data_IF_476325921727
#
_entry.id   IF_476325921727
#
_cell.length_a   1.000
_cell.length_b   1.000
_cell.length_c   1.000
_cell.angle_alpha   90.00
_cell.angle_beta   90.00
_cell.angle_gamma   90.00
#
_symmetry.space_group_name_H-M   'P 1'
#
loop_
_entity.id
_entity.type
_entity.pdbx_description
1 polymer ?
#
# COMPACT_ATOMS: atom_id res chain seq x y z
N UNK A 1 -39.61 35.60 3.30
CA UNK A 1 -38.83 34.67 2.64
C UNK A 1 -37.81 33.94 3.76
N UNK A 2 -37.47 33.09 4.25
CA UNK A 2 -36.51 32.31 5.18
C UNK A 2 -35.26 31.98 4.23
N UNK A 3 -34.31 32.02 4.58
CA UNK A 3 -32.71 31.57 3.97
C UNK A 3 -32.69 30.33 3.74
N UNK A 4 -32.32 30.08 2.57
CA UNK A 4 -32.23 28.45 2.05
C UNK A 4 -30.62 27.66 2.88
N UNK A 5 -31.04 26.97 3.38
CA UNK A 5 -29.61 26.19 4.17
C UNK A 5 -29.47 25.65 2.84
N UNK A 6 -27.93 25.86 2.94
CA UNK A 6 -27.04 25.13 2.05
C UNK A 6 -26.36 23.64 2.86
N UNK A 7 -26.81 22.43 2.41
CA UNK A 7 -26.73 21.37 2.72
C UNK A 7 -25.24 20.93 2.24
N UNK A 8 -24.28 21.13 2.97
CA UNK A 8 -22.72 20.52 3.20
C UNK A 8 -22.45 19.26 2.84
N UNK A 9 -22.70 19.07 1.73
CA UNK A 9 -21.89 17.45 1.30
C UNK A 9 -21.02 17.02 2.20
N UNK A 10 -21.37 15.76 2.96
CA UNK A 10 -20.40 15.76 3.52
C UNK A 10 -19.11 14.39 3.10
N UNK A 11 -18.22 14.37 2.82
CA UNK A 11 -17.75 13.48 2.01
C UNK A 11 -16.63 13.08 3.89
N UNK A 12 -17.64 11.91 4.02
CA UNK A 12 -16.96 11.07 5.07
C UNK A 12 -16.21 10.49 4.80
N UNK A 13 -14.32 10.84 4.77
CA UNK A 13 -13.80 10.05 5.17
C UNK A 13 -13.60 9.34 6.48
N UNK A 14 -14.13 7.92 6.27
CA UNK A 14 -14.51 7.54 8.02
C UNK A 14 -13.02 7.16 8.85
N UNK A 15 -12.80 7.90 9.76
CA UNK A 15 -11.59 7.81 10.88
C UNK A 15 -11.93 6.00 11.06
N UNK A 16 -10.96 6.37 10.46
CA UNK A 16 -10.11 4.33 10.88
C UNK A 16 -10.14 3.99 12.25
N UNK A 17 -11.48 3.26 12.64
CA UNK A 17 -11.39 2.52 14.21
C UNK A 17 -10.45 1.77 14.54
N UNK A 18 -10.05 1.11 15.88
CA UNK A 18 -8.63 0.89 16.38
C UNK A 18 -8.84 -0.52 15.49
N UNK A 19 -9.91 -1.09 14.94
CA UNK A 19 -9.81 -2.74 14.41
C UNK A 19 -10.17 -2.57 13.02
N UNK A 20 -9.73 -1.61 12.20
CA UNK A 20 -10.12 -1.47 11.19
C UNK A 20 -9.61 -2.88 9.82
N UNK A 21 -7.92 -3.02 10.01
CA UNK A 21 -7.43 -3.96 9.63
C UNK A 21 -8.14 -5.28 9.65
N UNK A 22 -8.62 -5.27 10.95
CA UNK A 22 -9.17 -6.72 10.97
C UNK A 22 -10.60 -6.87 10.14
N UNK A 23 -11.82 -5.49 10.15
CA UNK A 23 -12.67 -5.33 9.20
C UNK A 23 -12.27 -5.50 7.88
N UNK A 24 -11.34 -4.84 6.97
CA UNK A 24 -11.07 -5.26 5.91
C UNK A 24 -10.34 -6.52 5.34
N UNK A 25 -9.50 -7.29 6.48
CA UNK A 25 -9.02 -8.88 6.31
C UNK A 25 -10.72 -9.46 6.18
N UNK A 26 -11.48 -9.55 7.50
CA UNK A 26 -12.38 -10.05 7.46
C UNK A 26 -13.30 -10.38 6.24
N UNK A 27 -13.49 -9.22 5.15
CA UNK A 27 -14.04 -8.68 4.25
C UNK A 27 -13.13 -8.97 2.87
N UNK A 28 -11.74 -9.04 3.59
CA UNK A 28 -11.04 -9.53 1.95
C UNK A 28 -11.37 -11.14 1.50
N UNK A 29 -10.99 -12.26 2.74
CA UNK A 29 -11.29 -13.31 3.48
C UNK A 29 -12.28 -14.13 2.96
N UNK A 30 -13.87 -13.28 3.06
CA UNK A 30 -14.85 -13.84 2.82
C UNK A 30 -14.66 -13.82 1.04
N UNK A 31 -14.28 -12.96 0.25
CA UNK A 31 -13.97 -13.22 -1.06
C UNK A 31 -12.35 -14.04 -1.83
N UNK A 32 -12.28 -14.73 -0.85
CA UNK A 32 -10.52 -15.39 -1.16
C UNK A 32 -11.52 -17.26 -1.58
N UNK A 33 -12.89 -17.16 -1.73
CA UNK A 33 -13.75 -18.42 -1.85
C UNK A 33 -12.72 -19.53 -1.76
N UNK A 34 -12.53 -20.00 -2.89
CA UNK A 34 -11.65 -21.53 -2.82
C UNK A 34 -10.19 -21.16 -2.96
N UNK A 35 -9.90 -19.92 -2.68
CA UNK A 35 -8.12 -19.76 -3.43
C UNK A 35 -7.57 -20.36 -2.07
N UNK A 36 -6.17 -20.62 -2.17
CA UNK A 36 -5.40 -20.97 -1.01
C UNK A 36 -4.67 -19.29 -0.67
N UNK A 37 -4.27 -19.66 0.46
CA UNK A 37 -3.90 -18.71 1.28
C UNK A 37 -2.46 -17.77 0.53
N UNK A 38 -1.34 -18.52 0.28
CA UNK A 38 -0.27 -18.45 -0.16
C UNK A 38 -0.33 -17.85 -1.69
N UNK A 39 -1.34 -18.22 -3.01
CA UNK A 39 -1.85 -17.42 -3.68
C UNK A 39 -2.68 -16.20 -3.60
N UNK A 40 -3.50 -15.98 -3.03
CA UNK A 40 -4.48 -14.87 -2.30
C UNK A 40 -3.86 -13.76 -1.95
N UNK A 41 -2.49 -14.10 -1.67
CA UNK A 41 -2.10 -12.80 -0.47
C UNK A 41 -1.29 -12.13 -1.66
N UNK A 42 -1.16 -12.51 -2.58
CA UNK A 42 0.16 -11.92 -3.66
C UNK A 42 -1.39 -10.93 -4.14
N UNK A 43 -2.32 -11.00 -4.50
CA UNK A 43 -3.62 -10.65 -5.19
C UNK A 43 -3.71 -9.31 -3.68
N UNK A 44 -4.18 -9.32 -2.90
CA UNK A 44 -4.25 -8.48 -2.19
C UNK A 44 -3.47 -7.97 -1.67
N UNK A 45 -2.63 -8.46 -1.44
CA UNK A 45 -1.18 -7.22 -0.96
C UNK A 45 -1.18 -6.72 -1.88
N UNK A 46 -0.72 -7.00 -3.55
CA UNK A 46 -0.54 -6.03 -4.85
C UNK A 46 -1.61 -4.96 -4.95
N UNK A 47 -2.70 -5.42 -4.85
CA UNK A 47 -4.01 -4.14 -4.86
C UNK A 47 -3.71 -2.94 -3.61
N UNK A 48 -3.21 -3.43 -2.63
CA UNK A 48 -3.45 -2.26 -1.28
C UNK A 48 -2.01 -1.76 -1.89
N UNK A 49 -0.73 -2.46 -2.29
CA UNK A 49 0.06 -1.52 -2.79
C UNK A 49 0.13 -0.44 -3.73
N UNK A 50 -1.53 -1.34 -5.11
CA UNK A 50 -1.13 -0.19 -6.31
C UNK A 50 -2.37 0.89 -5.47
N UNK A 51 -3.06 0.71 -4.72
CA UNK A 51 -3.50 1.95 -4.00
C UNK A 51 -3.12 2.97 -3.34
N UNK A 52 -1.96 2.21 -2.85
CA UNK A 52 -1.24 3.23 -2.19
C UNK A 52 -0.18 4.06 -3.12
N UNK A 53 0.09 3.22 -3.92
CA UNK A 53 1.27 4.42 -4.70
C UNK A 53 0.14 5.54 -5.54
N UNK A 54 -1.10 4.92 -5.98
CA UNK A 54 -2.14 5.83 -6.81
C UNK A 54 -2.21 7.15 -5.93
N UNK A 55 -2.79 6.72 -4.52
CA UNK A 55 -3.10 7.56 -3.75
C UNK A 55 -1.81 8.39 -2.99
N UNK A 56 -0.93 8.34 -2.89
CA UNK A 56 0.26 8.94 -3.22
C UNK A 56 0.80 10.30 -3.97
N UNK A 57 0.48 9.82 -5.49
CA UNK A 57 0.54 9.66 -6.68
C UNK A 57 -0.37 11.05 -6.55
N UNK A 58 -2.01 10.97 -6.42
CA UNK A 58 -2.72 11.73 -6.11
C UNK A 58 -2.92 13.30 -5.64
N UNK A 59 -2.11 12.67 -4.36
CA UNK A 59 -1.71 13.36 -3.37
C UNK A 59 -0.67 14.49 -3.66
N UNK A 60 0.11 13.97 -4.38
CA UNK A 60 1.30 15.22 -4.98
C UNK A 60 0.89 15.93 -6.20
N UNK A 61 -0.14 14.88 -7.10
CA UNK A 61 -1.11 15.52 -8.29
C UNK A 61 -1.95 17.06 -8.08
N UNK A 62 -2.61 16.53 -7.01
CA UNK A 62 -3.04 17.91 -6.47
C UNK A 62 -2.49 18.88 -5.66
N UNK A 63 -1.29 18.41 -4.98
CA UNK A 63 -0.73 19.86 -4.68
C UNK A 63 0.14 20.19 -6.01
N UNK A 64 0.90 19.94 -6.62
CA UNK A 64 1.50 20.24 -8.34
C UNK A 64 0.33 21.57 -9.05
N UNK A 65 -1.36 21.19 -8.86
CA UNK A 65 -2.29 21.39 -9.76
C UNK A 65 -2.50 22.88 -9.06
N UNK A 66 -2.77 22.68 -7.89
CA UNK A 66 -2.72 24.09 -6.74
C UNK A 66 -1.78 24.82 -6.59
N UNK A 67 -0.72 24.51 -6.75
CA UNK A 67 1.09 25.34 -6.99
C UNK A 67 0.95 25.47 -9.00
N UNK A 68 0.20 25.38 -9.54
CA UNK A 68 0.25 25.64 -11.02
C UNK A 68 0.35 27.03 -11.44
N UNK A 69 0.15 27.90 -10.80
CA UNK A 69 0.48 29.25 -11.22
C UNK A 69 1.67 29.57 -11.10
N UNK A 70 2.52 28.88 -10.20
CA UNK A 70 3.84 29.07 -9.67
C UNK A 70 5.14 28.22 -10.81
N UNK A 71 4.62 27.92 -12.05
CA UNK A 71 5.12 27.02 -13.07
C UNK A 71 5.53 25.79 -12.77
N UNK A 72 4.77 24.77 -12.08
CA UNK A 72 4.56 23.38 -11.83
C UNK A 72 4.23 22.67 -12.70
N UNK A 73 4.54 21.79 -13.07
CA UNK A 73 3.80 20.62 -14.19
C UNK A 73 3.79 19.35 -13.22
N UNK A 74 1.92 19.42 -13.07
CA UNK A 74 1.52 17.96 -12.37
C UNK A 74 1.36 16.82 -13.62
N UNK A 75 2.24 17.02 -14.95
CA UNK A 75 2.40 15.83 -15.42
C UNK A 75 3.98 15.64 -15.98
N UNK A 76 4.29 16.96 -15.08
CA UNK A 76 6.31 16.28 -15.05
C UNK A 76 6.71 14.89 -14.08
N UNK A 77 7.17 13.71 -14.52
CA UNK A 77 7.24 12.85 -13.82
C UNK A 77 8.63 13.32 -12.59
N UNK A 78 9.23 14.45 -12.75
CA UNK A 78 10.47 14.73 -12.19
C UNK A 78 10.14 15.45 -10.47
N UNK A 79 8.74 16.19 -10.50
CA UNK A 79 8.34 16.50 -9.74
C UNK A 79 7.80 15.37 -8.68
N UNK A 80 7.59 14.23 -9.25
CA UNK A 80 7.52 13.01 -7.84
C UNK A 80 8.68 12.62 -7.42
N UNK A 81 9.80 12.69 -8.14
CA UNK A 81 10.99 12.39 -7.75
C UNK A 81 11.30 12.58 -7.02
N UNK A 82 11.74 13.87 -6.75
CA UNK A 82 12.06 14.95 -5.36
C UNK A 82 11.32 14.33 -4.15
N UNK A 83 9.85 14.61 -4.52
CA UNK A 83 8.99 13.70 -3.40
C UNK A 83 9.31 12.13 -2.71
N UNK A 84 10.31 11.26 -3.68
CA UNK A 84 9.87 10.00 -3.06
C UNK A 84 8.44 9.33 -3.80
N UNK A 85 7.65 9.92 -4.46
CA UNK A 85 6.56 9.53 -4.57
C UNK A 85 7.00 9.07 -6.35
N UNK A 86 6.17 7.56 -6.76
CA UNK A 86 6.23 6.55 -7.58
C UNK A 86 5.74 7.91 -8.74
N UNK A 87 5.71 7.54 -9.96
CA UNK A 87 5.40 8.01 -11.40
C UNK A 87 4.18 7.44 -11.66
N UNK A 88 2.61 7.45 -11.49
CA UNK A 88 1.78 6.93 -11.97
C UNK A 88 0.93 7.50 -13.42
N UNK A 89 1.27 6.44 -14.63
CA UNK A 89 0.47 6.54 -15.93
C UNK A 89 -0.79 7.05 -15.71
N UNK A 90 -1.63 7.81 -16.64
CA UNK A 90 -3.25 8.27 -16.41
C UNK A 90 -3.76 6.13 -16.76
N UNK A 91 -2.90 5.55 -17.67
CA UNK A 91 -3.70 4.14 -18.18
C UNK A 91 -3.76 3.34 -16.60
N UNK A 92 -2.84 3.79 -15.84
CA UNK A 92 -2.71 3.02 -14.64
C UNK A 92 -3.41 3.88 -13.46
N UNK A 93 -3.78 4.52 -13.36
CA UNK A 93 -4.60 5.57 -12.12
C UNK A 93 -5.92 4.72 -11.35
N UNK A 94 -5.40 5.07 -10.35
CA UNK A 94 -6.89 3.94 -9.37
C UNK A 94 -7.95 4.32 -9.65
N UNK A 95 -8.61 5.58 -10.42
CA UNK A 95 -10.11 5.46 -10.66
C UNK A 95 -10.19 5.40 -11.72
N UNK A 96 -9.57 5.01 -12.84
CA UNK A 96 -9.34 3.97 -14.02
C UNK A 96 -9.64 2.95 -13.48
N UNK A 97 -8.58 2.15 -12.70
CA UNK A 97 -8.88 0.85 -12.27
C UNK A 97 -10.21 0.39 -11.70
N UNK A 98 -10.58 1.38 -10.69
CA UNK A 98 -11.96 1.25 -9.93
C UNK A 98 -13.35 1.66 -11.12
N UNK A 99 -12.90 2.48 -12.03
CA UNK A 99 -14.33 2.25 -13.36
C UNK A 99 -13.95 1.28 -13.96
N UNK A 100 -13.16 0.71 -13.88
CA UNK A 100 -13.23 -0.77 -15.24
C UNK A 100 -13.41 -1.87 -14.28
N UNK A 101 -13.09 -2.03 -13.01
CA UNK A 101 -13.93 -3.29 -12.35
C UNK A 101 -14.98 -3.86 -12.37
N UNK A 102 -16.13 -2.98 -12.93
CA UNK A 102 -16.78 -4.16 -13.38
C UNK A 102 -17.09 -5.02 -14.83
N UNK A 103 -15.86 -4.89 -15.44
CA UNK A 103 -15.45 -5.53 -16.97
C UNK A 103 -15.29 -6.56 -16.56
N UNK A 104 -15.67 -7.26 -18.00
CA UNK A 104 -14.98 -8.80 -18.20
C UNK A 104 -13.52 -9.30 -18.02
N UNK A 105 -12.81 -7.91 -18.63
CA UNK A 105 -11.28 -8.00 -18.86
C UNK A 105 -10.58 -7.27 -17.05
N UNK A 106 -10.94 -6.61 -16.66
CA UNK A 106 -10.25 -6.18 -15.21
C UNK A 106 -8.93 -6.63 -14.54
N UNK A 107 -8.99 -8.08 -14.60
CA UNK A 107 -7.91 -9.09 -14.50
C UNK A 107 -6.22 -8.38 -15.52
N UNK A 108 -6.87 -8.33 -16.69
CA UNK A 108 -5.60 -8.01 -17.79
C UNK A 108 -5.33 -6.62 -17.69
N UNK A 109 -6.63 -5.29 -17.08
CA UNK A 109 -6.46 -3.72 -16.71
C UNK A 109 -5.30 -3.48 -15.73
N UNK A 110 -5.55 -4.90 -14.64
CA UNK A 110 -4.84 -4.42 -13.44
C UNK A 110 -3.61 -5.21 -13.93
N UNK A 111 -3.15 -5.82 -14.40
CA UNK A 111 -1.47 -6.52 -15.06
C UNK A 111 -0.83 -5.68 -16.13
N UNK A 112 -1.79 -4.76 -16.92
CA UNK A 112 -1.53 -3.96 -17.77
C UNK A 112 -1.35 -2.06 -17.15
N UNK A 113 -1.86 -2.01 -15.70
CA UNK A 113 -1.28 -0.57 -15.07
C UNK A 113 -0.39 -1.00 -14.26
N UNK A 114 0.24 -2.15 -13.54
CA UNK A 114 1.24 -2.84 -13.20
C UNK A 114 2.41 -2.79 -14.13
N UNK A 115 2.37 -3.13 -15.14
CA UNK A 115 3.62 -3.31 -16.17
C UNK A 115 3.66 -1.75 -16.57
N UNK A 116 2.69 -0.56 -16.75
CA UNK A 116 3.09 0.14 -17.04
C UNK A 116 4.00 1.31 -16.09
N UNK A 117 3.43 0.97 -14.57
CA UNK A 117 3.92 1.32 -13.31
C UNK A 117 5.76 1.18 -13.39
N UNK A 118 5.91 -0.15 -13.57
CA UNK A 118 6.92 -0.86 -13.42
C UNK A 118 8.25 -0.05 -14.76
N UNK A 119 7.23 0.21 -15.67
CA UNK A 119 8.22 0.41 -17.08
C UNK A 119 8.67 2.12 -16.73
N UNK A 120 7.66 2.91 -16.22
CA UNK A 120 8.28 4.10 -15.77
C UNK A 120 9.12 4.15 -14.51
N UNK A 121 8.81 3.33 -13.60
CA UNK A 121 9.82 3.31 -12.19
C UNK A 121 10.73 2.28 -12.12
N UNK A 122 12.32 2.69 -12.53
CA UNK A 122 12.93 1.38 -12.51
C UNK A 122 12.87 0.19 -11.08
N UNK A 123 13.01 1.46 -9.87
CA UNK A 123 13.42 0.61 -8.41
C UNK A 123 11.91 -0.39 -8.11
N UNK A 124 10.75 -0.25 -9.00
CA UNK A 124 9.51 -1.25 -9.25
C UNK A 124 9.88 -2.37 -9.46
N UNK A 125 10.60 -2.48 -10.75
CA UNK A 125 11.28 -3.77 -11.94
C UNK A 125 11.12 -4.82 -11.13
N UNK A 126 10.25 -5.71 -11.67
CA UNK A 126 9.82 -7.33 -10.86
C UNK A 126 9.55 -7.06 -9.71
N UNK A 127 8.62 -6.28 -9.17
CA UNK A 127 8.21 -6.20 -7.69
C UNK A 127 6.69 -6.26 -7.73
N UNK A 128 6.07 -5.86 -8.91
CA UNK A 128 4.80 -5.90 -8.76
C UNK A 128 4.23 -6.79 -9.39
N UNK A 129 3.09 -7.74 -8.67
CA UNK A 129 2.48 -8.86 -9.33
C UNK A 129 1.98 -8.34 -10.50
N UNK A 130 1.88 -9.77 -11.22
CA UNK A 130 1.16 -9.03 -12.55
C UNK A 130 0.51 -10.51 -13.55
N UNK A 131 -0.30 -11.15 -12.74
CA UNK A 131 -0.96 -12.36 -12.25
C UNK A 131 -2.37 -12.53 -12.29
N UNK A 132 -2.83 -11.36 -12.67
CA UNK A 132 -4.41 -11.17 -11.82
C UNK A 132 -5.15 -11.50 -13.03
N UNK A 133 -4.62 -11.61 -14.42
CA UNK A 133 -5.48 -12.42 -15.61
C UNK A 133 -5.41 -13.79 -15.20
N UNK A 134 -5.09 -14.26 -14.42
CA UNK A 134 -5.15 -15.59 -14.39
C UNK A 134 -6.56 -16.82 -14.38
N UNK A 135 -6.65 -18.04 -14.70
CA UNK A 135 -8.26 -18.71 -14.81
C UNK A 135 -8.62 -18.79 -13.36
N UNK A 136 -7.92 -19.12 -12.72
CA UNK A 136 -8.01 -19.38 -10.72
C UNK A 136 -8.62 -17.85 -10.03
N UNK A 137 -8.60 -17.36 -10.97
CA UNK A 137 -8.74 -15.79 -10.48
C UNK A 137 -10.26 -15.26 -10.65
N UNK A 138 -11.42 -15.22 -9.84
CA UNK A 138 -12.70 -14.93 -10.36
C UNK A 138 -12.83 -13.74 -10.63
N UNK A 139 -13.48 -13.07 -11.88
CA UNK A 139 -13.17 -11.59 -12.20
C UNK A 139 -13.94 -10.94 -11.14
N UNK A 140 -15.46 -11.16 -10.84
CA UNK A 140 -16.33 -10.51 -9.83
C UNK A 140 -15.66 -10.38 -8.57
N UNK A 141 -14.72 -11.64 -8.20
CA UNK A 141 -14.35 -11.51 -6.80
C UNK A 141 -12.92 -10.48 -6.94
N UNK A 142 -12.10 -10.12 -7.72
CA UNK A 142 -11.63 -9.34 -8.49
C UNK A 142 -12.53 -7.99 -7.87
N UNK A 143 -13.16 -7.93 -9.15
CA UNK A 143 -13.68 -6.02 -9.07
C UNK A 143 -14.50 -6.10 -7.92
N UNK A 144 -14.72 -6.54 -6.94
CA UNK A 144 -15.51 -7.00 -5.57
C UNK A 144 -14.06 -6.11 -4.74
N UNK A 145 -12.73 -7.27 -4.69
CA UNK A 145 -12.03 -6.70 -3.83
C UNK A 145 -11.44 -5.32 -4.07
N UNK A 146 -11.10 -4.78 -5.61
CA UNK A 146 -11.40 -3.65 -6.08
C UNK A 146 -11.89 -2.85 -5.30
N UNK A 147 -13.13 -2.67 -5.08
CA UNK A 147 -13.84 -1.61 -4.82
C UNK A 147 -13.69 -1.68 -3.18
N UNK A 148 -13.27 -2.83 -2.86
CA UNK A 148 -13.14 -2.78 -0.96
C UNK A 148 -11.89 -2.20 -0.61
N UNK A 149 -10.78 -2.27 -1.22
CA UNK A 149 -9.38 -1.61 -0.92
C UNK A 149 -10.01 -0.07 -1.57
N UNK A 150 -11.09 0.13 -2.52
CA UNK A 150 -10.93 1.49 -2.75
C UNK A 150 -11.58 2.35 -1.23
N UNK A 151 -12.00 1.81 -0.58
CA UNK A 151 -13.15 2.44 0.71
C UNK A 151 -11.93 2.56 1.80
N UNK A 152 -10.48 1.92 1.43
CA UNK A 152 -9.54 2.73 2.21
C UNK A 152 -8.58 4.15 1.49
N UNK A 153 -8.24 4.89 2.74
CA UNK A 153 -7.24 5.72 1.95
C UNK A 153 -6.06 5.76 2.65
N UNK A 154 -4.96 4.90 1.99
CA UNK A 154 -3.76 4.58 2.45
C UNK A 154 -2.36 5.05 2.17
N UNK A 155 -2.38 6.43 0.92
CA UNK A 155 -1.31 7.42 0.46
C UNK A 155 -1.75 8.21 0.73
N UNK A 156 -2.67 8.76 1.63
CA UNK A 156 -2.39 10.16 1.61
C UNK A 156 -1.56 10.73 2.77
N UNK A 157 -1.35 12.14 3.04
CA UNK A 157 -0.50 12.42 4.10
C UNK A 157 -0.98 12.23 5.41
N UNK A 158 -2.72 12.23 5.74
CA UNK A 158 -3.19 11.95 6.77
C UNK A 158 -3.26 10.41 6.98
N UNK A 159 -3.12 9.46 6.13
CA UNK A 159 -3.26 7.97 5.71
C UNK A 159 -1.64 7.56 6.37
N UNK A 160 -0.79 8.46 5.93
CA UNK A 160 1.01 8.39 5.77
C UNK A 160 0.90 8.53 7.21
N UNK A 161 0.48 9.59 8.21
CA UNK A 161 0.40 9.89 9.33
C UNK A 161 0.27 9.14 10.47
N UNK A 162 -0.64 7.92 10.17
CA UNK A 162 -1.36 7.41 11.13
C UNK A 162 -0.88 5.52 10.81
N UNK A 163 0.18 5.46 9.61
CA UNK A 163 0.70 4.58 9.06
C UNK A 163 -0.46 3.46 8.57
N UNK A 164 -1.45 3.60 8.10
CA UNK A 164 -2.50 3.13 7.70
C UNK A 164 -2.31 1.67 6.32
N UNK A 165 -0.71 1.95 5.99
CA UNK A 165 -0.55 1.04 4.80
C UNK A 165 0.21 -0.14 5.48
N UNK A 166 0.97 0.38 6.31
CA UNK A 166 2.02 -0.66 7.46
C UNK A 166 1.07 -1.05 8.14
N UNK A 167 0.11 -0.95 9.35
CA UNK A 167 -0.78 -1.21 9.69
C UNK A 167 -1.53 -2.83 8.94
N UNK A 168 -2.29 -1.97 7.92
CA UNK A 168 -2.49 -3.18 7.10
C UNK A 168 -1.74 -3.92 6.14
N UNK A 169 -0.77 -3.79 5.38
CA UNK A 169 0.45 -5.01 5.17
C UNK A 169 0.68 -5.85 6.31
N UNK A 170 1.37 -5.52 7.59
CA UNK A 170 1.57 -6.13 8.57
C UNK A 170 0.76 -7.21 9.28
N UNK A 171 -0.49 -6.68 9.28
CA UNK A 171 -1.80 -7.55 9.38
C UNK A 171 -1.98 -8.60 8.90
N UNK A 172 -2.45 -8.16 7.14
CA UNK A 172 -2.47 -9.58 6.31
C UNK A 172 -1.45 -10.32 6.45
N UNK A 173 0.12 -10.03 6.29
CA UNK A 173 1.13 -10.67 6.48
C UNK A 173 1.11 -12.04 7.68
N UNK A 174 0.64 -11.40 8.97
CA UNK A 174 0.31 -12.13 9.83
C UNK A 174 -0.65 -13.09 10.00
N UNK A 175 -1.69 -12.73 9.30
CA UNK A 175 -2.53 -13.45 9.21
C UNK A 175 -2.26 -14.80 7.96
N UNK A 176 -1.94 -14.48 6.62
CA UNK A 176 -1.62 -15.45 5.92
C UNK A 176 -0.58 -16.13 6.80
N UNK A 177 0.49 -15.80 6.91
CA UNK A 177 1.41 -16.70 7.97
C UNK A 177 0.53 -16.98 8.89
N UNK A 178 -0.25 -17.16 9.66
CA UNK A 178 -1.16 -18.41 10.62
C UNK A 178 -1.96 -18.80 9.44
N UNK A 179 -1.92 -18.38 8.54
CA UNK A 179 -3.56 -19.18 7.91
C UNK A 179 -2.70 -20.66 7.21
N UNK A 180 -1.23 -20.43 6.50
CA UNK A 180 -0.03 -21.24 5.57
C UNK A 180 -0.01 -22.03 6.87
N UNK A 181 0.09 -22.10 7.63
CA UNK A 181 0.34 -23.17 8.77
C UNK A 181 1.70 -23.43 8.70
N UNK A 182 2.91 -22.49 7.78
CA UNK A 182 4.04 -22.84 7.99
C UNK A 182 4.87 -21.87 9.02
N UNK A 183 5.39 -22.11 10.36
CA UNK A 183 6.04 -21.57 11.58
C UNK A 183 7.39 -20.30 11.10
N UNK A 184 6.25 -19.44 10.66
CA UNK A 184 6.79 -17.75 11.22
C UNK A 184 8.55 -17.57 10.59
N UNK A 185 8.92 -17.95 11.21
CA UNK A 185 10.53 -17.59 11.15
C UNK A 185 11.37 -17.69 10.25
N UNK A 186 11.00 -17.88 8.99
CA UNK A 186 11.41 -17.28 7.29
C UNK A 186 10.37 -16.49 6.56
N UNK A 187 9.49 -16.41 6.90
CA UNK A 187 8.55 -15.63 6.16
C UNK A 187 7.94 -14.07 7.37
N UNK A 188 7.50 -14.19 8.31
CA UNK A 188 6.81 -13.13 9.50
C UNK A 188 7.64 -13.44 10.75
N UNK A 189 8.26 -12.30 11.15
CA UNK A 189 8.54 -12.66 12.29
C UNK A 189 7.63 -11.40 13.46
N UNK A 190 7.31 -12.01 14.57
CA UNK A 190 6.21 -11.28 15.13
C UNK A 190 6.54 -10.20 16.06
N UNK A 191 6.09 -8.56 15.85
CA UNK A 191 6.18 -7.08 15.58
C UNK A 191 6.57 -6.62 17.22
N UNK A 192 6.35 -7.74 18.35
CA UNK A 192 6.64 -7.31 19.70
C UNK A 192 8.01 -8.46 19.65
N UNK A 193 8.28 -9.65 18.95
CA UNK A 193 9.60 -9.85 19.52
C UNK A 193 11.08 -8.93 18.19
N UNK A 194 10.24 -8.46 17.02
CA UNK A 194 11.00 -7.66 16.06
C UNK A 194 11.39 -6.33 17.19
N UNK A 195 10.15 -5.70 17.83
CA UNK A 195 11.14 -4.49 18.80
C UNK A 195 11.72 -4.87 19.25
N UNK A 196 11.28 -5.84 20.26
CA UNK A 196 12.03 -5.99 21.60
C UNK A 196 13.92 -6.15 20.66
N UNK A 197 14.32 -6.87 19.58
CA UNK A 197 15.53 -7.28 19.17
C UNK A 197 15.88 -5.67 18.80
N UNK A 198 15.22 -4.76 17.91
CA UNK A 198 15.30 -3.63 17.39
C UNK A 198 15.77 -2.88 18.59
N UNK A 199 15.15 -2.48 19.88
CA UNK A 199 15.34 -1.47 21.11
C UNK A 199 16.62 -2.12 21.93
N UNK A 200 17.14 -3.63 21.87
CA UNK A 200 18.04 -4.13 22.40
C UNK A 200 19.37 -3.45 21.58
N UNK A 201 19.61 -3.83 20.29
CA UNK A 201 20.02 -3.11 19.27
C UNK A 201 20.53 -2.06 19.52
N UNK A 202 19.60 -1.08 19.22
CA UNK A 202 19.93 0.04 19.29
C UNK A 202 20.42 0.81 17.92
N UNK A 203 20.00 0.70 16.93
CA UNK A 203 20.04 1.21 15.87
C UNK A 203 20.04 2.70 15.28
N UNK A 204 21.31 3.60 16.08
CA UNK A 204 21.18 5.28 15.96
C UNK A 204 21.87 5.28 14.32
N UNK A 205 22.78 4.83 14.01
CA UNK A 205 23.48 4.91 12.80
C UNK A 205 24.11 3.74 12.47
N UNK A 206 25.16 3.66 11.05
CA UNK A 206 25.34 2.62 10.69
C UNK A 206 25.03 1.99 9.40
N UNK A 207 25.34 0.89 8.95
CA UNK A 207 24.70 -0.39 8.59
C UNK A 207 23.82 -1.41 9.38
N UNK A 208 22.24 -1.72 8.69
CA UNK A 208 21.55 -2.43 9.32
C UNK A 208 21.50 -3.45 8.23
N UNK A 209 22.23 -5.22 8.43
CA UNK A 209 21.96 -5.84 7.91
C UNK A 209 21.14 -7.14 8.48
N UNK A 210 20.21 -7.87 7.66
CA UNK A 210 19.27 -9.00 7.92
C UNK A 210 19.51 -10.29 6.63
N UNK A 211 19.96 -10.87 6.62
CA UNK A 211 20.67 -11.99 5.91
C UNK A 211 19.43 -12.84 5.44
N UNK A 212 17.91 -12.63 5.97
CA UNK A 212 16.94 -13.44 6.18
C UNK A 212 15.83 -12.86 6.61
N UNK A 213 15.81 -11.47 5.79
CA UNK A 213 14.63 -10.27 6.41
C UNK A 213 13.39 -10.75 5.88
N UNK A 214 13.24 -11.93 5.45
CA UNK A 214 11.89 -12.51 4.77
C UNK A 214 10.63 -11.23 4.62
N UNK A 215 9.72 -10.66 5.62
CA UNK A 215 9.01 -9.63 5.49
C UNK A 215 9.49 -8.29 5.60
N UNK A 216 10.38 -8.15 5.87
CA UNK A 216 11.54 -6.67 6.29
C UNK A 216 11.17 -6.49 7.70
N UNK A 217 10.38 -7.20 8.29
CA UNK A 217 9.40 -6.09 9.81
C UNK A 217 10.77 -5.68 10.71
N UNK A 218 12.11 -6.62 10.41
CA UNK A 218 13.29 -5.89 10.91
C UNK A 218 13.69 -4.48 10.82
N UNK A 219 13.57 -3.90 9.40
CA UNK A 219 13.94 -2.75 8.67
C UNK A 219 12.79 -1.71 9.03
N UNK A 220 11.39 -2.05 8.74
CA UNK A 220 10.36 -0.97 9.43
C UNK A 220 10.68 -0.84 10.85
N UNK A 221 10.72 -1.56 11.97
CA UNK A 221 11.06 -1.66 13.21
C UNK A 221 11.87 -0.71 13.35
N UNK A 222 13.65 -1.22 13.17
CA UNK A 222 14.74 -0.27 12.93
C UNK A 222 14.12 1.40 12.51
N UNK A 223 13.43 1.73 11.66
CA UNK A 223 13.44 3.15 11.46
C UNK A 223 12.30 3.66 12.46
N UNK A 224 11.18 2.95 12.62
CA UNK A 224 10.23 3.59 13.53
C UNK A 224 11.29 3.64 15.29
N UNK A 225 12.05 3.37 15.12
CA UNK A 225 13.20 2.81 16.57
C UNK A 225 13.85 4.53 16.61
N UNK A 226 14.19 4.89 15.37
CA UNK A 226 15.30 6.18 15.25
C UNK A 226 14.11 7.21 15.12
N UNK A 227 12.93 7.20 14.56
CA UNK A 227 12.59 8.64 14.59
C UNK A 227 11.60 8.42 16.37
N UNK A 228 11.29 7.31 16.88
CA UNK A 228 10.88 7.36 18.52
C UNK A 228 12.09 8.05 19.22
N UNK A 229 13.40 8.05 18.76
CA UNK A 229 14.47 8.55 19.81
C UNK A 229 14.66 9.88 19.42
N UNK A 230 14.20 10.38 18.29
CA UNK A 230 14.47 11.63 17.83
C UNK A 230 15.87 11.27 16.93
N UNK A 231 16.62 10.19 16.59
CA UNK A 231 17.29 10.32 15.29
C UNK A 231 17.38 10.30 13.72
N UNK A 232 18.51 10.20 13.10
CA UNK A 232 18.02 10.97 11.82
C UNK A 232 18.12 9.40 11.06
N UNK A 233 16.77 9.18 10.27
CA UNK A 233 16.57 7.88 9.14
C UNK A 233 17.41 7.98 8.44
N UNK A 234 18.21 9.14 7.95
CA UNK A 234 19.68 9.08 7.14
C UNK A 234 20.72 8.93 7.29
N UNK A 235 20.90 8.34 8.46
CA UNK A 235 22.09 8.19 8.99
C UNK A 235 22.11 6.39 9.16
N UNK A 236 21.31 5.87 8.87
CA UNK A 236 20.69 4.49 8.37
C UNK A 236 20.59 3.83 7.61
N UNK A 237 21.66 2.87 6.84
CA UNK A 237 21.43 2.16 5.37
C UNK A 237 21.32 0.64 5.62
N UNK A 238 20.32 0.25 4.86
CA UNK A 238 19.47 -1.31 5.30
C UNK A 238 19.64 -1.82 3.88
N UNK A 239 20.27 -3.38 4.90
CA UNK A 239 20.79 -4.41 3.89
C UNK A 239 19.68 -5.69 3.95
N UNK A 240 19.57 -6.65 2.96
CA UNK A 240 18.56 -7.25 3.27
C UNK A 240 18.68 -8.25 2.55
#
# INVERSE_FOLDING_TARGET
>A
MPPQQQQATANGGATLGPDFEQKLWETADALRNNMDAAEYKHVVLGLVFLKYISDAFEAQHAKLEADGDDGADPEDPDEYAAERVFWVPRSARWPRIQADAPQPNIGERVDQAMAAIEAENESLRGVLPRDYSRPGLDRETLGRLIRLVSNIEVGSDAAKSQDVLGRVYEYFLSQFASAEGKRGGQFYTPQHVVQLLVEMLAPYEGRVYDPCCGSGGMFVQSDRFVESHGGNIGEISIYG
#
